data_IF_949035484599
#
_entry.id   IF_949035484599
#
_cell.length_a   1.000
_cell.length_b   1.000
_cell.length_c   1.000
_cell.angle_alpha   90.00
_cell.angle_beta   90.00
_cell.angle_gamma   90.00
#
_symmetry.space_group_name_H-M   'P 1'
#
loop_
_entity.id
_entity.type
_entity.pdbx_description
1 polymer ?
#
# COMPACT_ATOMS: atom_id res chain seq x y z
N UNK A 1 -6.50 13.13 7.43
CA UNK A 1 -5.53 13.25 5.79
C UNK A 1 -6.08 14.79 5.29
N UNK A 2 -5.67 16.11 5.27
CA UNK A 2 -6.00 17.05 4.90
C UNK A 2 -5.21 17.18 3.44
N UNK A 3 -6.18 18.38 2.87
CA UNK A 3 -5.67 18.93 1.02
C UNK A 3 -5.52 18.04 0.13
N UNK A 4 -5.58 16.68 0.00
CA UNK A 4 -5.61 15.62 -1.30
C UNK A 4 -6.28 15.87 -2.44
N UNK A 5 -5.54 15.49 -3.19
CA UNK A 5 -6.53 15.08 -4.67
C UNK A 5 -7.30 13.92 -4.94
N UNK A 6 -8.45 13.80 -4.15
CA UNK A 6 -9.40 12.41 -4.07
C UNK A 6 -9.40 12.06 -5.47
N UNK A 7 -9.44 10.80 -5.69
CA UNK A 7 -9.86 10.25 -6.69
C UNK A 7 -10.80 9.13 -6.24
N UNK A 8 -11.91 8.53 -6.35
CA UNK A 8 -12.68 8.35 -6.11
C UNK A 8 -13.89 7.67 -6.98
N UNK A 9 -13.66 6.81 -8.01
CA UNK A 9 -14.59 6.45 -9.48
C UNK A 9 -15.48 5.94 -8.84
N UNK A 10 -16.04 5.51 -7.54
CA UNK A 10 -17.22 4.52 -6.81
C UNK A 10 -18.16 5.74 -6.69
N UNK A 11 -17.58 6.67 -5.95
CA UNK A 11 -18.27 8.06 -5.36
C UNK A 11 -18.69 9.25 -6.33
N UNK A 12 -17.93 8.93 -7.90
CA UNK A 12 -17.93 10.17 -8.50
C UNK A 12 -16.85 11.09 -8.29
N UNK A 13 -16.05 10.87 -7.68
CA UNK A 13 -15.01 11.87 -7.29
C UNK A 13 -13.76 12.06 -8.18
N UNK A 14 -13.27 12.99 -9.02
CA UNK A 14 -12.25 12.98 -9.58
C UNK A 14 -11.33 14.27 -9.68
N UNK A 15 -10.44 13.86 -9.07
CA UNK A 15 -9.78 15.25 -8.74
C UNK A 15 -9.78 16.33 -7.74
N UNK A 16 -10.86 16.23 -6.82
CA UNK A 16 -11.62 17.15 -6.01
C UNK A 16 -10.51 17.55 -4.51
N UNK A 17 -10.30 18.54 -4.46
CA UNK A 17 -8.75 18.48 -3.13
C UNK A 17 -9.95 18.09 -2.01
N UNK A 18 -10.25 17.51 -1.09
CA UNK A 18 -10.93 16.94 -0.12
C UNK A 18 -10.55 16.22 1.36
N UNK A 19 -10.52 16.51 2.53
CA UNK A 19 -10.13 15.93 3.52
C UNK A 19 -10.88 14.70 3.67
N UNK A 20 -10.15 13.44 4.28
CA UNK A 20 -10.46 12.51 4.61
C UNK A 20 -10.36 12.16 6.04
N UNK A 21 -11.03 11.51 7.00
CA UNK A 21 -11.06 10.97 8.31
C UNK A 21 -11.25 9.56 8.67
N UNK A 22 -10.43 9.40 9.20
CA UNK A 22 -10.37 7.58 9.64
C UNK A 22 -10.00 7.44 11.14
N UNK A 23 -10.91 6.62 11.49
CA UNK A 23 -10.80 6.23 12.63
C UNK A 23 -10.86 4.48 12.61
N UNK A 24 -10.34 4.26 13.52
CA UNK A 24 -10.41 2.51 14.10
C UNK A 24 -10.12 1.98 12.52
N UNK A 25 -9.47 2.28 11.17
CA UNK A 25 -9.17 1.71 10.06
C UNK A 25 -10.57 1.85 9.16
N UNK A 26 -11.49 2.77 9.64
CA UNK A 26 -12.44 3.08 9.15
C UNK A 26 -12.53 4.42 8.53
N UNK A 27 -13.00 4.74 7.18
CA UNK A 27 -13.48 6.40 6.82
C UNK A 27 -15.08 6.74 7.69
N UNK A 28 -15.00 7.74 8.04
CA UNK A 28 -16.03 8.54 8.85
C UNK A 28 -15.99 9.46 8.30
N UNK A 29 -17.30 10.12 8.62
CA UNK A 29 -18.12 11.74 8.53
C UNK A 29 -17.20 13.03 9.57
N UNK A 30 -17.06 13.54 8.74
CA UNK A 30 -16.47 14.66 10.02
C UNK A 30 -17.71 15.45 11.27
N UNK A 31 -18.83 15.38 10.70
CA UNK A 31 -19.96 15.37 11.60
C UNK A 31 -19.32 14.45 12.95
N UNK A 32 -18.94 13.24 12.71
CA UNK A 32 -18.83 12.41 14.04
C UNK A 32 -17.44 12.85 14.43
N UNK A 33 -16.72 14.17 14.09
CA UNK A 33 -15.35 13.94 14.31
C UNK A 33 -15.55 15.14 15.41
N UNK A 34 -16.52 15.48 16.00
CA UNK A 34 -16.04 16.73 17.43
C UNK A 34 -15.33 16.53 18.49
N UNK A 35 -14.92 15.21 18.81
CA UNK A 35 -13.44 15.40 19.07
C UNK A 35 -12.03 14.95 19.22
N UNK A 36 -12.21 14.97 17.70
CA UNK A 36 -10.46 14.94 17.10
C UNK A 36 -9.66 16.35 16.85
N UNK A 37 -10.12 17.01 17.32
CA UNK A 37 -8.75 18.31 16.92
C UNK A 37 -7.77 18.32 18.57
N UNK A 38 -7.60 17.52 19.33
CA UNK A 38 -6.60 17.12 19.92
C UNK A 38 -5.28 15.98 19.89
N UNK A 39 -5.61 15.25 19.62
CA UNK A 39 -4.89 13.94 19.30
C UNK A 39 -5.36 12.97 18.37
N UNK A 40 -5.35 13.39 16.87
CA UNK A 40 -5.70 13.34 15.33
C UNK A 40 -4.02 13.25 14.79
N UNK A 41 -3.56 12.03 14.27
CA UNK A 41 -2.38 12.27 13.21
C UNK A 41 -2.56 13.02 12.04
N UNK A 42 -1.97 14.52 11.52
CA UNK A 42 -2.45 14.98 10.56
C UNK A 42 -1.47 14.53 9.30
N UNK A 43 -1.72 13.79 8.70
CA UNK A 43 -1.32 13.74 6.84
C UNK A 43 -1.83 14.71 6.08
N UNK A 44 -0.78 15.59 5.90
CA UNK A 44 -1.12 16.56 4.96
C UNK A 44 -0.35 16.06 3.50
N UNK A 45 -1.70 16.04 2.71
CA UNK A 45 -1.55 15.53 1.28
C UNK A 45 -1.70 16.60 0.13
N UNK A 46 -1.40 17.49 0.77
CA UNK A 46 -1.14 18.89 -0.19
C UNK A 46 -0.44 18.53 -1.87
N UNK A 47 -0.72 18.91 -3.06
CA UNK A 47 -0.75 18.85 -4.08
C UNK A 47 -0.09 16.57 -4.52
N UNK A 48 -0.62 16.10 -3.54
CA UNK A 48 -0.99 14.29 -3.84
C UNK A 48 -2.13 14.31 -3.72
N UNK A 49 -1.75 12.77 -4.60
CA UNK A 49 -3.16 12.40 -5.46
C UNK A 49 -3.62 11.50 -4.14
N UNK A 50 -4.53 11.32 -3.85
CA UNK A 50 -5.00 10.17 -2.95
C UNK A 50 -6.30 9.63 -3.68
N UNK A 51 -6.34 8.12 -3.82
CA UNK A 51 -6.86 6.99 -3.82
C UNK A 51 -7.05 6.08 -3.25
N UNK A 52 -8.16 5.27 -3.29
CA UNK A 52 -8.71 3.92 -2.65
C UNK A 52 -6.97 3.11 -2.85
N UNK A 53 -6.90 1.93 -1.57
CA UNK A 53 -6.12 1.11 -1.94
C UNK A 53 -6.33 -0.05 -3.18
N UNK A 54 -5.51 0.13 -4.13
CA UNK A 54 -5.41 -0.82 -5.15
C UNK A 54 -5.75 -2.37 -4.90
N UNK A 55 -6.99 -2.83 -5.79
CA UNK A 55 -7.32 -4.31 -5.50
C UNK A 55 -7.02 -4.83 -6.59
N UNK A 56 -6.00 -6.07 -6.71
CA UNK A 56 -5.54 -7.05 -7.79
C UNK A 56 -6.24 -8.18 -7.38
N UNK A 57 -7.30 -8.04 -9.02
CA UNK A 57 -8.25 -9.52 -8.91
C UNK A 57 -7.68 -11.22 -9.46
N UNK A 58 -6.60 -10.69 -9.92
CA UNK A 58 -5.91 -11.42 -10.82
C UNK A 58 -4.54 -11.62 -10.31
N UNK A 59 -3.61 -12.39 -9.70
CA UNK A 59 -2.48 -12.17 -9.12
C UNK A 59 -1.88 -13.77 -9.03
N UNK A 60 -0.24 -14.55 -9.30
CA UNK A 60 0.49 -15.29 -8.52
C UNK A 60 1.40 -15.34 -8.08
N UNK A 61 1.11 -15.36 -6.65
CA UNK A 61 1.75 -15.00 -5.39
C UNK A 61 2.10 -15.93 -4.40
N UNK A 62 1.13 -16.85 -4.71
CA UNK A 62 1.17 -17.76 -3.69
C UNK A 62 0.16 -19.61 -4.07
N UNK A 63 0.83 -20.49 -3.57
CA UNK A 63 0.71 -21.87 -3.90
C UNK A 63 2.01 -22.81 -4.49
N UNK A 64 1.76 -23.86 -4.81
CA UNK A 64 3.01 -24.96 -4.95
C UNK A 64 3.53 -24.69 -6.51
N UNK A 65 2.36 -24.06 -7.23
CA UNK A 65 3.16 -23.30 -9.35
C UNK A 65 4.10 -22.38 -8.39
N UNK A 66 3.83 -21.32 -8.00
CA UNK A 66 4.67 -19.88 -7.46
C UNK A 66 6.00 -20.30 -6.88
N UNK A 67 6.07 -21.47 -6.36
CA UNK A 67 6.87 -21.24 -4.67
C UNK A 67 7.49 -22.73 -6.01
N UNK A 68 7.47 -23.61 -7.13
CA UNK A 68 8.09 -24.17 -8.08
C UNK A 68 9.31 -23.32 -8.79
N UNK A 69 7.94 -22.07 -9.28
CA UNK A 69 8.90 -21.09 -9.85
C UNK A 69 10.22 -20.82 -9.22
N UNK A 70 10.13 -20.29 -7.84
CA UNK A 70 11.11 -19.68 -6.95
C UNK A 70 12.15 -20.84 -7.14
N UNK A 71 11.96 -22.02 -6.83
CA UNK A 71 13.19 -23.21 -6.84
C UNK A 71 13.92 -23.38 -8.18
N UNK A 72 12.99 -23.02 -9.25
CA UNK A 72 13.42 -23.44 -10.40
C UNK A 72 14.77 -22.59 -11.02
N UNK A 73 14.54 -20.91 -10.43
CA UNK A 73 14.81 -19.84 -11.43
C UNK A 73 16.06 -19.37 -9.64
N UNK A 74 17.37 -20.11 -9.42
CA UNK A 74 17.94 -19.35 -8.77
C UNK A 74 18.68 -17.90 -9.43
N UNK A 75 18.97 -17.84 -10.68
CA UNK A 75 19.35 -16.96 -11.37
C UNK A 75 18.39 -15.86 -10.82
N UNK A 76 17.49 -15.45 -10.96
CA UNK A 76 16.29 -14.27 -11.04
C UNK A 76 16.52 -13.73 -9.69
N UNK A 77 16.98 -14.32 -8.21
CA UNK A 77 17.07 -14.28 -7.55
C UNK A 77 18.54 -14.05 -6.85
N UNK A 78 19.74 -14.53 -6.96
CA UNK A 78 21.12 -14.29 -6.93
C UNK A 78 21.33 -12.62 -7.13
N UNK A 79 20.36 -12.14 -8.57
CA UNK A 79 20.83 -10.90 -9.28
C UNK A 79 19.91 -9.99 -8.52
N UNK A 80 18.63 -10.46 -7.29
CA UNK A 80 17.92 -9.60 -6.82
C UNK A 80 18.05 -9.41 -5.42
N UNK A 81 18.63 -9.40 -4.79
CA UNK A 81 18.73 -9.68 -3.49
C UNK A 81 18.05 -8.20 -2.35
N UNK A 82 17.11 -8.44 -1.44
CA UNK A 82 16.86 -7.73 -0.49
C UNK A 82 17.28 -7.68 0.83
N UNK A 83 18.18 -7.15 1.63
CA UNK A 83 18.62 -7.24 2.74
C UNK A 83 17.64 -7.03 3.82
N UNK A 84 17.61 -7.56 4.88
CA UNK A 84 16.73 -7.53 6.52
C UNK A 84 16.84 -6.29 6.62
N UNK A 85 15.76 -5.49 6.73
CA UNK A 85 15.53 -4.38 6.96
C UNK A 85 15.41 -4.08 8.88
N UNK A 86 14.91 -2.61 9.58
CA UNK A 86 14.86 -2.67 10.99
C UNK A 86 13.32 -3.09 10.70
N UNK A 87 12.21 -3.19 10.10
CA UNK A 87 10.98 -3.24 10.12
C UNK A 87 10.51 -4.28 8.26
N UNK A 88 11.44 -4.67 8.02
CA UNK A 88 10.93 -6.04 6.92
C UNK A 88 11.82 -6.85 7.06
N UNK A 89 11.60 -8.35 6.40
CA UNK A 89 12.38 -9.19 6.58
C UNK A 89 13.12 -9.55 5.13
N UNK A 90 14.47 -10.10 5.13
CA UNK A 90 14.94 -10.35 3.87
C UNK A 90 13.99 -11.06 2.69
N UNK A 91 14.26 -11.25 1.58
CA UNK A 91 13.91 -12.20 0.47
C UNK A 91 14.73 -11.67 -1.04
N UNK A 92 14.20 -12.14 -1.76
CA UNK A 92 14.74 -12.68 -2.76
C UNK A 92 13.78 -12.66 -4.36
N UNK A 93 14.07 -12.68 -5.12
CA UNK A 93 13.23 -12.53 -6.63
C UNK A 93 12.99 -11.11 -7.16
N UNK A 94 12.98 -11.05 -8.56
CA UNK A 94 12.36 -10.38 -8.88
C UNK A 94 10.73 -9.93 -10.05
N UNK A 95 10.97 -11.73 -10.92
CA UNK A 95 9.99 -11.87 -11.56
C UNK A 95 9.25 -12.76 -10.71
N UNK A 96 9.34 -13.32 -9.51
CA UNK A 96 8.51 -14.08 -8.60
C UNK A 96 9.18 -14.01 -7.32
N UNK A 97 9.33 -13.02 -6.95
CA UNK A 97 10.20 -12.52 -5.72
C UNK A 97 9.28 -13.74 -4.41
N UNK A 98 9.86 -13.97 -3.29
CA UNK A 98 10.10 -14.26 -2.22
C UNK A 98 8.48 -13.76 -1.26
N UNK A 99 7.50 -14.22 -0.54
CA UNK A 99 6.71 -14.20 0.15
C UNK A 99 6.47 -12.63 1.17
N UNK A 100 7.58 -12.45 1.88
CA UNK A 100 7.41 -11.03 2.33
C UNK A 100 8.20 -9.96 1.39
N UNK A 101 8.67 -10.31 0.76
CA UNK A 101 9.05 -9.30 -0.22
C UNK A 101 7.78 -9.02 -1.34
N UNK A 102 7.25 -9.59 -1.88
CA UNK A 102 5.75 -10.08 -2.65
C UNK A 102 4.82 -8.58 -1.80
N UNK A 103 4.48 -8.78 -0.38
CA UNK A 103 3.73 -7.82 0.18
C UNK A 103 4.31 -6.65 0.48
N UNK A 104 5.62 -6.76 0.58
CA UNK A 104 6.37 -5.17 0.50
C UNK A 104 6.30 -4.44 -0.56
N UNK A 105 6.28 -5.24 -2.09
CA UNK A 105 6.24 -4.76 -3.29
C UNK A 105 4.59 -3.74 -3.70
N UNK A 106 3.73 -4.60 -3.15
CA UNK A 106 2.63 -4.68 -2.97
C UNK A 106 1.95 -3.26 -2.23
N UNK A 107 2.36 -3.53 -0.75
CA UNK A 107 2.78 -2.02 0.03
C UNK A 107 3.33 -0.95 -0.89
N UNK A 108 2.42 -0.02 -1.10
CA UNK A 108 2.56 1.76 -0.96
C UNK A 108 2.87 1.85 0.03
N UNK A 109 4.14 1.97 0.80
CA UNK A 109 4.80 2.87 1.34
C UNK A 109 4.86 4.31 1.19
N UNK A 110 3.98 4.90 1.30
CA UNK A 110 4.55 6.52 1.16
C UNK A 110 5.37 6.59 1.95
N UNK A 111 6.68 6.40 2.27
CA UNK A 111 7.75 6.95 2.86
C UNK A 111 8.33 8.00 2.00
N UNK A 112 7.76 9.19 2.61
CA UNK A 112 8.25 10.40 3.05
C UNK A 112 8.98 10.70 4.48
#
# INVERSE_FOLDING_TARGET
MVNGEVYDPQNGINGQVRDLWIEDGKIVSCERSSDFSRSAEIIDATGLVVMPGGVDIHCHVAGGKVNAGRKLRPEDHREHVRARGTSTRSGSGYSVPSTYLTGYLCSIACTG
#
